data_IF_620855019024
#
_entry.id   IF_620855019024
#
_cell.length_a   1.000
_cell.length_b   1.000
_cell.length_c   1.000
_cell.angle_alpha   90.00
_cell.angle_beta   90.00
_cell.angle_gamma   90.00
#
_symmetry.space_group_name_H-M   'P 1'
#
loop_
_entity.id
_entity.type
_entity.pdbx_description
1 polymer ?
#
# COMPACT_ATOMS: atom_id res chain seq x y z
N UNK A 1 -15.94 -14.22 7.69
CA UNK A 1 -15.31 -14.67 6.34
C UNK A 1 -14.57 -16.30 6.61
N UNK A 2 -14.52 -17.15 6.24
CA UNK A 2 -13.92 -18.21 6.17
C UNK A 2 -13.04 -18.34 5.57
N UNK A 3 -11.97 -18.77 6.25
CA UNK A 3 -10.34 -19.25 5.29
C UNK A 3 -10.45 -19.15 3.66
N UNK A 4 -11.13 -20.46 3.69
CA UNK A 4 -11.44 -20.38 1.75
C UNK A 4 -11.50 -19.66 1.61
N UNK A 5 -12.60 -18.95 1.45
CA UNK A 5 -13.63 -17.84 0.94
C UNK A 5 -12.41 -16.33 0.85
N UNK A 6 -11.75 -16.30 2.05
CA UNK A 6 -10.90 -15.16 2.03
C UNK A 6 -9.46 -15.71 1.11
N UNK A 7 -9.00 -16.94 0.99
CA UNK A 7 -7.75 -17.10 -0.09
C UNK A 7 -8.35 -17.55 -1.19
N UNK A 8 -9.28 -17.91 -1.36
CA UNK A 8 -10.50 -17.34 -2.84
C UNK A 8 -10.04 -15.84 -3.16
N UNK A 9 -11.05 -14.75 -2.40
CA UNK A 9 -10.83 -14.02 -2.87
C UNK A 9 -9.51 -13.01 -3.48
N UNK A 10 -8.43 -13.24 -2.86
CA UNK A 10 -7.12 -13.10 -2.67
C UNK A 10 -6.62 -13.55 -3.84
N UNK A 11 -7.03 -15.05 -4.92
CA UNK A 11 -6.46 -15.29 -5.60
C UNK A 11 -5.18 -16.52 -5.29
N UNK A 12 -5.64 -17.17 -4.32
CA UNK A 12 -4.42 -17.89 -3.18
C UNK A 12 -5.08 -19.62 -3.16
N UNK A 13 -6.57 -19.42 -3.68
CA UNK A 13 -7.03 -20.93 -3.07
C UNK A 13 -6.14 -22.19 -3.92
N UNK A 14 -5.43 -22.18 -4.62
CA UNK A 14 -4.62 -23.31 -4.67
C UNK A 14 -3.59 -23.66 -4.17
N UNK A 15 -3.13 -22.72 -2.70
CA UNK A 15 -1.78 -22.66 -1.96
C UNK A 15 -2.41 -22.83 -0.60
N UNK A 16 -3.49 -22.99 -0.43
CA UNK A 16 -4.23 -23.50 1.20
C UNK A 16 -3.46 -24.33 2.20
N UNK A 17 -2.54 -25.48 1.36
CA UNK A 17 -2.15 -26.44 2.06
C UNK A 17 -0.92 -26.18 2.18
N UNK A 18 0.01 -25.36 1.57
CA UNK A 18 1.25 -25.13 1.36
C UNK A 18 1.84 -24.00 3.01
N UNK A 19 2.82 -24.76 2.87
CA UNK A 19 3.46 -23.87 3.94
C UNK A 19 3.93 -22.81 3.66
N UNK A 20 4.14 -21.56 5.27
CA UNK A 20 4.68 -20.09 4.56
C UNK A 20 5.51 -19.86 3.97
N UNK A 21 6.06 -20.56 4.57
CA UNK A 21 7.89 -20.67 3.59
C UNK A 21 7.90 -21.08 2.48
N UNK A 22 6.98 -21.46 2.30
CA UNK A 22 7.20 -21.76 0.59
C UNK A 22 6.48 -20.98 -0.36
N UNK A 23 6.27 -19.71 -0.07
CA UNK A 23 5.60 -18.58 -0.89
C UNK A 23 6.48 -18.10 -1.25
N UNK A 24 6.00 -16.92 -2.21
CA UNK A 24 6.92 -15.88 -2.45
C UNK A 24 6.13 -14.69 -1.50
N UNK A 25 7.21 -13.58 -1.83
CA UNK A 25 6.55 -12.06 -0.95
C UNK A 25 5.64 -11.61 -1.46
N UNK A 26 4.85 -11.77 -3.06
CA UNK A 26 3.89 -11.80 -3.26
C UNK A 26 2.14 -12.41 -2.79
N UNK A 27 3.08 -13.86 -3.04
CA UNK A 27 2.05 -14.38 -2.64
C UNK A 27 1.64 -14.55 -0.97
N UNK A 28 2.90 -14.65 -0.43
CA UNK A 28 2.54 -14.22 1.37
C UNK A 28 2.19 -12.84 1.57
N UNK A 29 1.94 -11.82 1.13
CA UNK A 29 1.24 -10.90 1.28
C UNK A 29 -0.37 -10.91 1.07
N UNK A 30 -0.52 -11.14 -0.21
CA UNK A 30 -1.72 -11.95 -0.27
C UNK A 30 -2.21 -13.12 0.70
N UNK A 31 -1.83 -13.39 0.93
CA UNK A 31 -1.92 -14.60 2.31
C UNK A 31 -2.51 -13.77 3.99
N UNK A 32 -1.46 -12.71 3.96
CA UNK A 32 -2.13 -12.22 5.06
C UNK A 32 -2.90 -10.55 4.86
N UNK A 33 -3.07 -10.58 3.72
CA UNK A 33 -4.80 -9.69 3.35
C UNK A 33 -5.80 -11.01 3.81
N UNK A 34 -5.90 -12.20 3.10
CA UNK A 34 -6.62 -13.07 3.64
C UNK A 34 -7.15 -12.95 4.79
N UNK A 35 -5.52 -13.12 5.69
CA UNK A 35 -6.26 -13.12 7.47
C UNK A 35 -7.07 -12.12 7.72
N UNK A 36 -6.85 -11.09 7.11
CA UNK A 36 -7.75 -9.67 7.42
C UNK A 36 -8.94 -10.12 6.87
N UNK A 37 -9.15 -10.00 5.88
CA UNK A 37 -10.36 -10.61 5.60
C UNK A 37 -11.11 -11.46 6.53
N UNK A 38 -10.30 -12.45 6.52
CA UNK A 38 -11.12 -13.24 7.35
C UNK A 38 -11.91 -12.93 8.85
N UNK A 39 -10.61 -11.96 9.50
CA UNK A 39 -11.06 -11.66 10.81
C UNK A 39 -12.39 -10.69 10.29
N UNK A 40 -12.82 -10.75 9.45
CA UNK A 40 -13.97 -9.39 8.99
C UNK A 40 -13.41 -8.01 9.27
N UNK A 41 -11.79 -7.49 9.24
CA UNK A 41 -11.58 -6.46 9.01
C UNK A 41 -12.25 -5.33 8.26
N UNK A 42 -12.64 -4.07 9.14
CA UNK A 42 -12.89 -2.78 8.12
C UNK A 42 -11.21 -2.23 8.11
N UNK A 43 -10.85 -1.73 8.69
CA UNK A 43 -9.23 -1.24 8.72
C UNK A 43 -8.16 -2.08 8.18
N UNK A 44 -7.49 -1.74 7.57
CA UNK A 44 -6.38 -2.96 7.46
C UNK A 44 -5.33 -1.98 7.16
N UNK A 45 -4.39 -2.18 8.04
CA UNK A 45 -2.96 -1.53 8.12
C UNK A 45 -1.64 -2.57 7.32
N UNK A 46 -0.95 -2.06 6.34
CA UNK A 46 0.24 -2.69 5.78
C UNK A 46 1.08 -1.52 5.62
N UNK A 47 2.13 -2.31 6.24
CA UNK A 47 3.67 -1.75 6.34
C UNK A 47 4.40 -2.11 5.38
N UNK A 48 5.23 -1.18 4.73
CA UNK A 48 5.33 -1.29 3.34
C UNK A 48 5.31 -2.65 2.32
N UNK A 49 3.78 -2.86 1.79
CA UNK A 49 3.45 -4.28 1.50
C UNK A 49 4.23 -4.76 -0.11
N UNK A 50 5.37 -3.65 -0.73
CA UNK A 50 5.28 -4.15 -1.86
C UNK A 50 6.83 -3.77 -2.11
N UNK A 51 7.86 -3.71 -0.80
CA UNK A 51 8.77 -3.75 -0.58
C UNK A 51 9.23 -5.29 -1.25
N UNK A 52 10.70 -5.57 -1.97
CA UNK A 52 10.44 -6.72 -2.47
C UNK A 52 9.94 -7.86 -3.30
N UNK A 53 8.65 -7.06 -3.55
CA UNK A 53 7.72 -7.99 -4.56
C UNK A 53 7.89 -7.32 -6.03
N UNK A 54 7.84 -8.57 -7.28
CA UNK A 54 8.23 -7.89 -8.49
C UNK A 54 6.84 -6.93 -9.09
N UNK A 55 7.17 -6.11 -9.97
CA UNK A 55 6.14 -5.12 -11.04
C UNK A 55 4.97 -5.85 -11.12
N UNK A 56 4.75 -7.45 -11.62
CA UNK A 56 3.90 -7.89 -11.70
C UNK A 56 2.82 -8.00 -10.60
N UNK A 57 3.53 -8.84 -9.49
CA UNK A 57 2.62 -9.14 -8.07
C UNK A 57 2.25 -8.44 -7.56
N UNK A 58 3.27 -6.71 -7.45
CA UNK A 58 2.73 -5.83 -7.16
C UNK A 58 1.36 -5.15 -7.75
N UNK A 59 0.89 -5.45 -9.01
CA UNK A 59 -0.06 -4.56 -9.54
C UNK A 59 -1.37 -5.60 -9.16
N UNK A 60 -0.85 -6.67 -8.91
CA UNK A 60 -2.16 -7.90 -8.97
C UNK A 60 -2.41 -7.37 -7.47
N UNK A 61 -1.64 -7.15 -6.33
CA UNK A 61 -1.85 -6.75 -4.48
C UNK A 61 -2.68 -5.61 -5.00
N UNK A 62 -2.07 -4.43 -5.63
CA UNK A 62 -2.76 -3.00 -5.44
C UNK A 62 -4.20 -3.22 -5.82
N UNK A 63 -4.36 -3.70 -6.99
CA UNK A 63 -5.59 -4.32 -7.65
C UNK A 63 -6.55 -4.71 -7.24
N UNK A 64 -6.29 -5.61 -6.36
CA UNK A 64 -6.92 -6.58 -5.26
C UNK A 64 -7.31 -5.49 -3.81
N UNK A 65 -6.29 -4.26 -3.30
CA UNK A 65 -6.44 -3.37 -2.50
C UNK A 65 -7.92 -2.35 -2.56
N UNK A 66 -7.70 -1.75 -4.56
CA UNK A 66 -8.83 -1.11 -4.85
C UNK A 66 -10.11 -2.05 -4.54
N UNK A 67 -9.77 -2.96 -4.48
CA UNK A 67 -11.86 -3.66 -4.72
C UNK A 67 -12.09 -3.58 -3.10
N UNK A 68 -10.84 -3.91 -2.43
CA UNK A 68 -11.70 -3.88 -0.87
C UNK A 68 -11.84 -2.25 -0.70
N UNK A 69 -11.40 -1.27 -1.26
CA UNK A 69 -11.45 -0.04 -1.06
C UNK A 69 -13.28 0.49 -1.51
N UNK A 70 -13.40 -0.51 -2.77
CA UNK A 70 -14.46 -0.21 -3.42
C UNK A 70 -16.01 -0.90 -2.54
N UNK A 71 -15.14 -2.05 -1.58
CA UNK A 71 -16.24 -3.08 -0.98
C UNK A 71 -16.45 -1.72 0.67
N UNK A 72 -16.11 -0.63 0.63
CA UNK A 72 -16.28 -0.41 1.79
C UNK A 72 -14.84 -0.43 3.07
N UNK A 73 -14.01 -1.07 2.66
CA UNK A 73 -13.03 -1.21 3.50
C UNK A 73 -11.86 -0.01 3.89
N UNK A 74 -10.90 0.49 4.70
CA UNK A 74 -10.26 1.38 4.52
C UNK A 74 -8.73 0.78 4.80
N UNK A 75 -7.79 1.22 3.98
CA UNK A 75 -6.81 0.71 3.50
C UNK A 75 -5.73 1.77 3.89
N UNK A 76 -4.65 1.97 5.14
CA UNK A 76 -3.37 2.58 5.42
C UNK A 76 -2.13 1.38 5.34
N UNK A 77 -1.30 2.06 4.47
CA UNK A 77 -0.16 1.38 3.84
C UNK A 77 0.46 2.63 4.02
N UNK A 78 2.28 2.02 5.06
CA UNK A 78 2.94 3.01 5.55
C UNK A 78 4.13 2.31 3.85
N UNK A 79 4.43 3.58 2.74
CA UNK A 79 4.96 3.44 1.70
C UNK A 79 6.17 4.84 1.81
N UNK A 80 6.95 4.38 1.16
CA UNK A 80 8.27 5.31 0.89
C UNK A 80 8.90 5.31 -0.57
N UNK A 81 7.74 4.65 -1.32
CA UNK A 81 8.31 4.81 -2.54
C UNK A 81 7.11 6.27 -3.27
N UNK A 82 7.67 7.21 -3.02
CA UNK A 82 7.17 8.83 -3.31
C UNK A 82 7.06 8.68 -4.51
N UNK A 83 7.41 7.85 -6.05
CA UNK A 83 6.90 7.98 -7.37
C UNK A 83 5.65 7.63 -7.46
N UNK A 84 5.02 6.63 -6.64
CA UNK A 84 3.86 6.04 -6.52
C UNK A 84 2.88 6.85 -6.13
N UNK A 85 2.52 7.61 -5.45
CA UNK A 85 2.05 8.35 -4.73
C UNK A 85 0.72 9.02 -5.09
N UNK A 86 0.70 9.64 -6.08
CA UNK A 86 -0.55 10.63 -7.15
C UNK A 86 -1.48 8.62 -7.57
N UNK A 87 -0.66 7.70 -8.28
CA UNK A 87 -1.31 6.69 -8.60
C UNK A 87 -1.81 5.88 -7.72
N UNK A 88 -1.30 5.83 -6.66
CA UNK A 88 -1.62 4.37 -5.72
C UNK A 88 -2.70 5.37 -4.53
N UNK A 89 -2.72 6.05 -4.42
CA UNK A 89 -3.30 6.80 -2.59
C UNK A 89 -3.92 8.04 -2.55
N UNK A 90 -5.48 8.26 -2.57
CA UNK A 90 -6.23 9.06 -2.17
C UNK A 90 -5.70 10.11 -1.51
N UNK A 91 -5.46 9.62 0.07
CA UNK A 91 -5.23 10.53 0.66
C UNK A 91 -3.86 10.01 1.66
N UNK A 92 -3.24 10.83 2.23
CA UNK A 92 -1.45 10.89 2.29
C UNK A 92 -1.46 12.22 3.95
N UNK A 93 -0.58 10.90 4.61
CA UNK A 93 -0.33 11.82 6.12
C UNK A 93 1.24 11.54 6.05
N UNK A 94 1.75 12.76 5.92
CA UNK A 94 3.54 12.78 6.41
C UNK A 94 3.30 13.42 7.65
N UNK A 95 4.46 12.18 8.30
CA UNK A 95 5.51 12.20 9.00
C UNK A 95 6.98 12.77 9.14
N UNK A 96 7.68 13.52 10.16
CA UNK A 96 8.66 13.70 10.60
C UNK A 96 9.02 14.13 11.67
N UNK A 97 8.93 12.89 13.09
CA UNK A 97 8.46 13.87 14.38
C UNK A 97 6.83 14.26 14.98
N UNK A 98 6.61 14.58 13.69
CA UNK A 98 5.46 15.60 14.10
C UNK A 98 4.67 15.36 12.36
N UNK A 99 3.22 15.78 12.96
CA UNK A 99 2.27 15.72 11.97
C UNK A 99 2.63 17.33 10.86
N UNK A 100 3.17 16.39 9.55
CA UNK A 100 3.65 17.48 8.79
C UNK A 100 2.19 18.21 7.94
N UNK A 101 1.72 16.68 7.30
CA UNK A 101 0.27 17.45 6.63
C UNK A 101 -0.69 16.04 6.56
N UNK A 102 -1.42 15.89 6.31
CA UNK A 102 -2.69 15.24 6.44
C UNK A 102 -3.50 15.75 4.96
N UNK A 103 -3.97 14.92 4.27
CA UNK A 103 -5.53 15.38 3.31
C UNK A 103 -5.11 14.89 1.93
N UNK A 104 -6.21 14.75 1.12
CA UNK A 104 -6.11 14.47 -0.12
C UNK A 104 -4.98 14.55 -1.01
N UNK A 105 -4.24 13.66 -1.31
CA UNK A 105 -3.15 13.64 -2.40
C UNK A 105 -2.51 14.79 -2.77
N UNK A 106 -3.78 15.33 -3.83
CA UNK A 106 -3.64 16.77 -4.62
C UNK A 106 -3.46 17.67 -3.62
N UNK A 107 -3.80 17.93 -2.43
CA UNK A 107 -3.38 18.64 -1.72
C UNK A 107 -1.72 19.26 -0.86
N UNK A 108 -1.32 17.68 -0.93
CA UNK A 108 -0.56 17.28 0.29
C UNK A 108 0.69 17.21 0.04
N UNK A 109 0.54 16.44 -0.94
CA UNK A 109 1.58 16.24 -1.94
C UNK A 109 2.60 16.95 -2.96
N UNK A 110 2.95 18.21 -1.64
CA UNK A 110 3.81 19.71 -2.92
C UNK A 110 4.89 19.22 -2.49
N UNK A 111 6.08 19.81 -3.58
CA UNK A 111 7.34 20.11 -2.88
C UNK A 111 7.36 20.65 -1.50
N UNK A 112 7.17 21.56 -1.09
CA UNK A 112 7.04 22.28 0.34
C UNK A 112 7.08 21.08 1.72
N UNK A 113 5.42 20.29 1.01
CA UNK A 113 5.34 19.37 2.28
C UNK A 113 6.67 18.42 2.16
N UNK A 114 6.77 17.80 0.69
CA UNK A 114 7.72 16.76 1.06
C UNK A 114 9.34 17.33 1.27
N UNK A 115 9.43 18.81 1.06
CA UNK A 115 10.84 19.01 1.67
C UNK A 115 10.74 19.27 3.07
N UNK A 116 9.88 19.70 3.48
CA UNK A 116 9.68 19.33 5.06
C UNK A 116 9.85 18.07 5.69
N UNK A 117 9.46 16.76 5.26
CA UNK A 117 9.52 15.44 5.50
C UNK A 117 10.26 14.67 5.44
N UNK A 118 11.03 15.18 4.23
CA UNK A 118 12.53 14.49 3.60
C UNK A 118 13.58 15.05 3.58
N UNK A 119 13.30 16.36 3.39
CA UNK A 119 14.81 17.23 3.01
C UNK A 119 14.54 18.03 1.39
N UNK A 120 14.97 18.86 1.05
CA UNK A 120 14.76 19.75 -0.42
C UNK A 120 15.38 18.88 -1.64
N UNK A 121 16.30 18.09 -1.45
CA UNK A 121 16.68 17.20 -2.57
C UNK A 121 15.77 16.22 -3.28
N UNK A 122 15.21 15.68 -1.88
CA UNK A 122 14.21 14.89 -2.64
C UNK A 122 12.37 15.12 -2.56
N UNK A 123 12.30 16.49 -1.95
CA UNK A 123 11.39 17.30 -2.79
C UNK A 123 11.24 17.08 -4.06
N UNK A 124 12.16 17.88 -4.17
CA UNK A 124 12.81 18.64 -5.57
C UNK A 124 12.42 17.45 -6.55
N UNK A 125 13.19 16.55 -6.34
CA UNK A 125 13.36 15.45 -7.54
C UNK A 125 11.99 14.72 -7.84
N UNK A 126 11.38 14.84 -6.52
CA UNK A 126 9.70 13.90 -6.75
C UNK A 126 8.63 14.53 -7.53
N UNK A 127 8.94 16.07 -7.03
CA UNK A 127 7.86 16.86 -8.05
C UNK A 127 8.50 17.19 -9.46
N UNK A 128 9.81 16.96 -9.06
CA UNK A 128 11.10 17.51 -10.41
C UNK A 128 10.91 18.62 -11.38
N UNK A 129 10.82 19.83 -9.96
CA UNK A 129 11.12 20.91 -9.98
C UNK A 129 12.56 21.08 -10.60
N UNK A 130 13.19 20.09 -10.25
CA UNK A 130 14.88 20.98 -10.69
C UNK A 130 15.08 20.41 -11.97
N UNK A 131 13.91 20.08 -12.68
CA UNK A 131 14.27 19.83 -14.31
C UNK A 131 13.99 21.21 -15.12
N UNK A 132 14.91 22.16 -15.05
CA UNK A 132 15.06 23.29 -15.72
C UNK A 132 15.91 23.35 -16.46
#
# INVERSE_FOLDING_TARGET
MRAKQALEKVGMSDYEKRQISELSGGQLQRVFLARALAQGAEWIFLDEPFVGIDAVSEKKIFFLLKELKKSGKTIVIVHHDLHKVEEYFDELILLNKTLIASGPVAETFTSENLQAAYGEVIGKLVKGEEKK
#
